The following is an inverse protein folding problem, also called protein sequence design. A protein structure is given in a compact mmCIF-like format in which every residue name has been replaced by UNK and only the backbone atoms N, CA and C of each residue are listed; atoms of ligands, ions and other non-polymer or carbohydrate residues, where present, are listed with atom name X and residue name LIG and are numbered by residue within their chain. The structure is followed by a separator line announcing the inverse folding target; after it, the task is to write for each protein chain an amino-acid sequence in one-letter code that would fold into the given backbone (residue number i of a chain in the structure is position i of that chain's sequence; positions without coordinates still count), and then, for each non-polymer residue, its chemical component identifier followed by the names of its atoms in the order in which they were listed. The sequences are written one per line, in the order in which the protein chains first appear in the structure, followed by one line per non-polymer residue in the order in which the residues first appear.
data_IF_329373387193
#
_entry.id   IF_329373387193
#
_cell.length_a   1.000
_cell.length_b   1.000
_cell.length_c   1.000
_cell.angle_alpha   90.00
_cell.angle_beta   90.00
_cell.angle_gamma   90.00
#
_symmetry.space_group_name_H-M   'P 1'
#
loop_
_entity.id
_entity.type
_entity.pdbx_description
1 polymer ?
#
# COMPACT_ATOMS: atom_id res chain seq x y z
N UNK A 1 -42.61 -1.31 8.69
CA UNK A 1 -42.34 0.02 7.64
C UNK A 1 -41.86 0.52 8.17
N UNK A 2 -40.55 0.74 8.25
CA UNK A 2 -39.61 2.14 8.75
C UNK A 2 -39.95 3.27 6.89
N UNK A 3 -40.40 3.97 6.82
CA UNK A 3 -40.29 4.96 5.82
C UNK A 3 -39.37 5.15 5.81
N UNK A 4 -39.11 5.01 4.39
CA UNK A 4 -37.60 5.67 4.11
C UNK A 4 -37.50 6.71 3.52
N UNK A 5 -36.98 7.42 4.38
CA UNK A 5 -36.84 9.05 4.08
C UNK A 5 -35.51 8.68 2.88
N UNK A 6 -36.24 9.12 1.60
CA UNK A 6 -34.72 9.66 0.65
C UNK A 6 -34.24 10.71 0.81
N UNK A 7 -32.79 10.18 1.29
CA UNK A 7 -32.02 10.78 1.86
C UNK A 7 -31.80 11.78 0.36
N UNK A 8 -32.17 13.86 0.62
CA UNK A 8 -31.83 13.76 -0.94
C UNK A 8 -30.80 13.80 -1.10
N UNK A 9 -30.88 13.74 -2.56
CA UNK A 9 -29.17 13.67 -3.55
C UNK A 9 -28.53 14.91 -3.23
N UNK A 10 -27.29 14.82 -3.08
CA UNK A 10 -26.88 15.86 -3.10
C UNK A 10 -26.27 16.95 -4.17
N UNK A 11 -26.37 18.03 -4.80
CA UNK A 11 -25.99 18.90 -5.75
C UNK A 11 -24.78 17.75 -6.14
N UNK A 12 -24.81 17.59 -7.88
CA UNK A 12 -23.72 16.91 -8.50
C UNK A 12 -23.32 17.14 -9.99
N UNK A 13 -24.43 18.40 -10.28
CA UNK A 13 -23.97 19.13 -11.98
C UNK A 13 -22.51 19.37 -12.07
N UNK A 14 -21.75 20.03 -11.35
CA UNK A 14 -20.44 20.86 -11.47
C UNK A 14 -19.54 19.29 -11.64
N UNK A 15 -19.70 18.59 -10.82
CA UNK A 15 -18.69 16.87 -10.96
C UNK A 15 -18.78 16.83 -11.94
N UNK A 16 -20.36 16.32 -12.21
CA UNK A 16 -20.63 15.21 -13.75
C UNK A 16 -19.92 15.86 -14.55
N UNK A 17 -20.49 17.65 -15.21
CA UNK A 17 -19.73 18.07 -16.20
C UNK A 17 -18.30 18.12 -16.24
N UNK A 18 -17.48 17.91 -15.00
CA UNK A 18 -15.77 18.17 -14.72
C UNK A 18 -15.59 17.00 -15.57
N UNK A 19 -16.42 15.80 -15.15
CA UNK A 19 -16.03 14.47 -15.66
C UNK A 19 -16.17 14.22 -16.54
N UNK A 20 -17.43 14.74 -17.00
CA UNK A 20 -17.35 14.53 -19.29
C UNK A 20 -15.99 15.39 -19.57
N UNK A 21 -16.02 16.75 -19.17
CA UNK A 21 -14.65 17.15 -19.77
C UNK A 21 -13.35 16.55 -19.60
N UNK A 22 -13.16 15.95 -18.34
CA UNK A 22 -11.80 15.16 -18.01
C UNK A 22 -12.15 13.85 -19.25
N UNK A 23 -12.95 13.09 -19.48
CA UNK A 23 -13.12 11.84 -20.09
C UNK A 23 -12.76 12.40 -21.35
N UNK A 24 -12.58 13.57 -22.26
CA UNK A 24 -12.11 13.95 -23.24
C UNK A 24 -10.57 13.81 -23.71
N UNK A 25 -10.10 14.07 -22.87
CA UNK A 25 -8.60 14.65 -22.31
C UNK A 25 -7.84 13.39 -21.80
N UNK A 26 -8.56 12.62 -21.16
CA UNK A 26 -7.68 11.20 -20.18
C UNK A 26 -8.48 9.72 -20.28
N UNK A 27 -7.87 8.90 -20.12
CA UNK A 27 -8.20 7.58 -20.62
C UNK A 27 -9.36 7.46 -18.98
N UNK A 28 -10.76 7.36 -19.89
CA UNK A 28 -11.81 7.39 -18.71
C UNK A 28 -12.08 8.38 -17.44
N UNK A 29 -11.87 9.46 -18.29
CA UNK A 29 -11.77 10.83 -17.12
C UNK A 29 -10.85 10.49 -16.00
N UNK A 30 -9.67 9.92 -15.79
CA UNK A 30 -8.98 9.52 -14.61
C UNK A 30 -7.82 9.28 -14.78
N UNK A 31 -7.03 9.39 -13.63
CA UNK A 31 -5.58 9.00 -13.92
C UNK A 31 -5.26 7.97 -12.71
N UNK A 32 -6.72 7.18 -12.29
CA UNK A 32 -6.11 6.15 -11.68
C UNK A 32 -8.10 5.23 -11.65
N UNK A 33 -7.88 4.38 -12.17
CA UNK A 33 -9.07 3.47 -12.22
C UNK A 33 -10.10 3.28 -11.57
N UNK A 34 -9.92 3.36 -10.19
CA UNK A 34 -11.01 3.40 -8.98
C UNK A 34 -11.25 4.49 -8.95
N UNK A 35 -11.01 5.58 -9.05
CA UNK A 35 -11.81 6.86 -8.99
C UNK A 35 -12.49 7.45 -9.82
N UNK A 36 -12.86 6.61 -11.07
CA UNK A 36 -13.92 6.80 -12.26
C UNK A 36 -15.25 6.31 -11.22
N UNK A 37 -15.39 6.01 -10.00
CA UNK A 37 -16.64 5.23 -9.86
C UNK A 37 -17.22 3.81 -10.49
N UNK A 38 -16.45 3.30 -10.84
CA UNK A 38 -17.16 1.93 -11.82
C UNK A 38 -18.12 0.52 -11.43
N UNK A 39 -17.18 0.43 -10.19
CA UNK A 39 -17.37 -0.31 -9.17
C UNK A 39 -19.00 -0.10 -8.03
N UNK A 40 -19.06 1.24 -7.99
CA UNK A 40 -20.35 1.53 -7.09
C UNK A 40 -21.83 2.46 -8.05
N UNK A 41 -21.56 2.47 -9.85
CA UNK A 41 -22.55 2.74 -10.50
C UNK A 41 -22.81 4.12 -10.28
N UNK A 42 -21.77 5.00 -9.87
CA UNK A 42 -21.72 6.56 -9.64
C UNK A 42 -20.97 7.48 -10.73
N UNK A 43 -21.32 8.61 -10.54
CA UNK A 43 -20.62 9.40 -10.82
C UNK A 43 -19.16 10.00 -9.67
N UNK A 44 -18.11 9.98 -10.36
CA UNK A 44 -17.39 10.65 -9.63
C UNK A 44 -17.41 12.24 -9.08
N UNK A 45 -17.00 12.35 -7.58
CA UNK A 45 -16.82 13.58 -6.97
C UNK A 45 -15.74 14.15 -6.79
N UNK A 46 -15.50 15.47 -7.61
CA UNK A 46 -14.44 16.23 -7.65
C UNK A 46 -13.76 17.44 -6.56
N UNK A 47 -12.93 16.68 -5.91
CA UNK A 47 -12.80 17.46 -4.90
C UNK A 47 -12.08 18.84 -5.02
N UNK A 48 -12.01 19.87 -4.31
CA UNK A 48 -11.88 21.19 -4.73
C UNK A 48 -10.62 21.53 -3.20
N UNK A 49 -11.03 21.04 -1.79
CA UNK A 49 -10.35 21.10 -0.75
C UNK A 49 -10.56 20.19 0.02
N UNK A 50 -9.32 20.30 0.76
CA UNK A 50 -9.22 19.34 2.02
C UNK A 50 -8.85 20.13 3.75
N UNK A 51 -9.21 19.74 4.67
CA UNK A 51 -8.53 19.95 6.25
C UNK A 51 -8.89 19.18 7.32
N UNK A 52 -8.25 18.64 7.48
CA UNK A 52 -8.18 17.97 8.60
C UNK A 52 -8.92 16.44 8.69
N UNK A 53 -10.30 16.01 9.10
CA UNK A 53 -10.59 14.82 8.95
C UNK A 53 -12.21 15.11 7.41
N UNK A 54 -11.75 16.45 7.17
CA UNK A 54 -12.99 16.73 5.77
C UNK A 54 -12.77 16.94 4.68
N UNK A 55 -13.39 16.48 3.07
CA UNK A 55 -13.12 17.31 2.30
C UNK A 55 -14.45 18.10 1.85
N UNK A 56 -13.92 18.73 0.54
CA UNK A 56 -15.05 19.65 0.24
C UNK A 56 -15.11 18.89 -1.47
N UNK A 57 -15.95 19.31 -2.08
CA UNK A 57 -16.53 19.17 -3.54
C UNK A 57 -16.63 20.08 -3.89
N UNK A 58 -16.32 20.46 -5.98
CA UNK A 58 -16.61 21.29 -6.68
C UNK A 58 -18.20 22.00 -6.54
N UNK A 59 -19.16 21.26 -6.35
CA UNK A 59 -20.97 21.17 -5.84
C UNK A 59 -20.91 22.13 -4.25
N UNK A 60 -19.99 22.09 -3.78
CA UNK A 60 -20.16 22.88 -2.47
C UNK A 60 -20.15 21.82 -1.10
N UNK A 61 -20.27 20.51 -1.46
CA UNK A 61 -20.32 19.67 -0.04
C UNK A 61 -19.85 19.40 0.77
N UNK A 62 -19.60 19.24 1.37
CA UNK A 62 -18.85 18.57 2.63
C UNK A 62 -18.70 17.18 3.10
N UNK A 63 -17.68 16.28 3.19
CA UNK A 63 -17.72 15.01 3.84
C UNK A 63 -16.55 15.01 4.92
N UNK A 64 -17.32 13.74 5.39
CA UNK A 64 -16.10 13.44 6.65
C UNK A 64 -15.03 12.27 5.27
N UNK A 65 -14.05 12.60 5.28
CA UNK A 65 -13.23 11.70 4.90
C UNK A 65 -12.84 10.57 5.32
N UNK A 66 -13.00 9.27 5.30
CA UNK A 66 -12.45 7.43 5.59
C UNK A 66 -11.84 7.16 5.05
N UNK A 67 -11.04 7.63 3.43
CA UNK A 67 -10.07 7.26 2.60
C UNK A 67 -9.13 7.58 2.63
N UNK A 68 -9.00 8.95 3.54
CA UNK A 68 -7.44 9.66 3.49
C UNK A 68 -6.52 9.37 1.87
N UNK A 69 -7.16 9.95 1.19
CA UNK A 69 -6.53 9.75 -0.18
C UNK A 69 -5.83 8.20 -1.00
N UNK A 70 -6.71 7.45 -0.31
CA UNK A 70 -5.98 5.66 -0.15
C UNK A 70 -4.99 5.52 0.47
N UNK A 71 -4.71 6.49 1.52
CA UNK A 71 -3.31 6.00 2.97
C UNK A 71 -2.87 6.75 2.79
N UNK A 72 -1.95 8.00 2.28
CA UNK A 72 -0.96 8.78 2.68
C UNK A 72 -1.39 9.66 3.71
N UNK A 73 -2.38 10.25 3.86
CA UNK A 73 -2.69 11.71 4.94
C UNK A 73 -3.29 10.65 6.61
N UNK A 74 -2.54 10.43 6.83
CA UNK A 74 -2.33 10.09 8.41
C UNK A 74 -2.51 10.99 8.89
N UNK A 75 -2.43 12.10 8.94
CA UNK A 75 -2.30 13.19 9.60
C UNK A 75 -3.54 14.57 9.48
N UNK A 76 -4.23 13.59 8.47
CA UNK A 76 -5.55 14.29 7.82
C UNK A 76 -4.91 15.53 6.86
N UNK A 77 -5.74 16.19 6.11
CA UNK A 77 -5.73 16.98 5.17
C UNK A 77 -5.11 18.39 5.28
N UNK A 78 -3.88 18.92 4.86
CA UNK A 78 -3.35 20.05 4.88
C UNK A 78 -2.67 20.56 6.36
N UNK A 79 -2.07 19.21 7.34
CA UNK A 79 -2.06 19.23 8.12
C UNK A 79 -0.63 20.74 7.75
N UNK A 80 -0.84 21.60 9.38
CA UNK A 80 0.01 23.21 9.03
C UNK A 80 1.22 22.76 9.02
N UNK A 81 1.83 21.98 9.68
CA UNK A 81 3.60 21.67 9.49
C UNK A 81 3.97 21.42 8.37
N UNK A 82 3.29 20.11 7.65
CA UNK A 82 3.38 19.99 6.36
C UNK A 82 3.43 20.54 5.54
N UNK A 83 2.49 21.34 5.22
CA UNK A 83 2.15 22.33 4.18
C UNK A 83 3.32 23.56 4.26
N UNK A 84 4.01 23.94 5.79
CA UNK A 84 4.49 25.03 5.74
C UNK A 84 6.23 24.47 5.68
N UNK A 85 6.60 23.60 5.55
CA UNK A 85 7.33 22.18 5.36
C UNK A 85 7.74 22.65 3.52
N UNK A 86 6.52 22.28 2.89
CA UNK A 86 6.46 22.29 1.60
C UNK A 86 6.59 23.61 0.93
N UNK A 87 6.22 24.22 1.35
CA UNK A 87 6.20 25.92 0.85
C UNK A 87 7.36 26.68 1.21
N UNK A 88 8.31 25.83 2.01
CA UNK A 88 9.99 26.59 2.52
C UNK A 88 10.82 25.96 1.49
N UNK A 89 10.63 24.69 1.02
CA UNK A 89 11.29 23.62 0.58
C UNK A 89 11.17 24.35 -1.10
N UNK A 90 9.66 24.38 -1.46
CA UNK A 90 9.51 24.94 -2.80
C UNK A 90 10.35 26.22 -3.22
N UNK A 91 10.28 27.29 -2.18
CA UNK A 91 11.01 28.45 -2.57
C UNK A 91 12.28 28.83 -2.57
N UNK A 92 13.16 27.16 -2.07
CA UNK A 92 14.30 27.19 -2.42
C UNK A 92 15.10 26.08 -3.95
N UNK A 93 13.63 25.37 -4.28
CA UNK A 93 14.28 24.65 -5.77
C UNK A 93 13.05 23.22 -5.45
N UNK A 94 12.44 22.47 -6.16
CA UNK A 94 11.59 22.10 -6.74
C UNK A 94 12.24 20.54 -7.21
N UNK A 95 13.60 20.41 -7.49
CA UNK A 95 14.29 19.37 -8.20
C UNK A 95 15.96 19.92 -8.31
N UNK A 96 16.74 19.12 -8.05
CA UNK A 96 17.89 19.76 -8.13
C UNK A 96 18.97 18.83 -9.32
N UNK A 97 18.39 17.52 -9.64
CA UNK A 97 19.25 16.40 -10.46
C UNK A 97 20.72 16.19 -9.32
N UNK A 98 20.79 16.36 -8.42
CA UNK A 98 22.07 16.20 -7.10
C UNK A 98 21.40 15.62 -5.92
N UNK A 99 21.67 15.48 -5.24
CA UNK A 99 21.65 15.04 -3.85
C UNK A 99 21.39 15.51 -2.78
N UNK A 100 20.41 16.01 -1.72
CA UNK A 100 20.60 17.15 -1.01
C UNK A 100 20.17 16.47 0.60
N UNK A 101 20.00 17.32 1.62
CA UNK A 101 20.18 16.71 3.29
C UNK A 101 19.06 15.81 3.21
N UNK A 102 17.38 16.69 2.96
CA UNK A 102 16.71 15.85 3.25
C UNK A 102 16.15 14.53 2.98
N UNK A 103 17.36 13.92 1.97
CA UNK A 103 17.07 12.25 1.65
C UNK A 103 17.41 11.93 2.64
N UNK A 104 18.98 11.90 3.07
CA UNK A 104 20.01 11.38 4.39
C UNK A 104 18.51 11.13 5.22
N UNK A 105 17.96 12.59 6.08
CA UNK A 105 17.27 12.43 7.02
C UNK A 105 15.81 11.95 6.93
N UNK A 106 15.11 11.60 5.84
CA UNK A 106 14.05 10.98 5.75
C UNK A 106 14.34 9.39 5.87
N UNK A 107 15.41 8.73 5.06
CA UNK A 107 16.28 7.49 5.24
C UNK A 107 16.62 7.17 6.88
N UNK A 108 17.10 7.95 7.06
CA UNK A 108 17.83 7.87 8.93
C UNK A 108 15.82 7.72 9.35
N UNK A 109 15.23 8.35 9.12
CA UNK A 109 13.66 8.13 10.18
C UNK A 109 13.17 6.62 9.76
N UNK A 110 13.28 6.22 8.57
CA UNK A 110 12.84 4.96 8.29
C UNK A 110 14.10 4.03 8.91
N UNK A 111 15.12 3.89 8.71
CA UNK A 111 16.10 3.20 9.52
C UNK A 111 15.71 3.13 10.77
N UNK A 112 15.62 4.24 11.54
CA UNK A 112 15.31 4.30 12.92
C UNK A 112 13.98 3.19 13.40
N UNK A 113 12.99 3.17 12.52
CA UNK A 113 12.25 2.73 13.18
C UNK A 113 10.86 1.33 11.89
N UNK A 114 11.81 1.00 11.15
CA UNK A 114 11.65 -0.30 10.56
C UNK A 114 12.90 -1.50 11.15
N UNK A 115 12.27 -2.20 11.13
CA UNK A 115 13.27 -3.34 11.58
C UNK A 115 14.12 -3.89 11.01
N UNK A 116 13.68 -4.68 9.60
CA UNK A 116 14.06 -4.68 8.46
C UNK A 116 14.95 -3.82 7.75
N UNK A 117 14.98 -2.64 7.98
CA UNK A 117 15.50 -1.55 7.08
C UNK A 117 17.12 -1.36 7.82
N UNK A 118 17.93 -1.98 7.15
CA UNK A 118 19.72 -0.97 7.31
C UNK A 118 19.96 -0.13 6.20
N UNK A 119 19.25 -0.14 4.85
CA UNK A 119 19.66 0.69 3.96
C UNK A 119 18.28 1.23 3.26
N UNK A 120 18.34 2.34 2.67
CA UNK A 120 16.83 2.41 1.69
C UNK A 120 17.06 3.30 1.18
N UNK A 121 16.33 2.99 -0.42
CA UNK A 121 16.27 3.95 -1.33
C UNK A 121 14.87 4.51 -1.89
N UNK A 122 14.92 5.59 -1.99
CA UNK A 122 13.70 6.11 -2.28
C UNK A 122 13.08 6.16 -3.81
N UNK A 123 12.22 5.93 -4.56
CA UNK A 123 11.85 6.11 -5.49
C UNK A 123 10.25 7.00 -5.55
N UNK A 124 9.67 6.85 -6.91
CA UNK A 124 8.49 7.83 -6.88
C UNK A 124 6.94 6.91 -6.51
N UNK A 125 6.97 5.90 -6.58
CA UNK A 125 5.52 4.72 -5.96
C UNK A 125 5.98 3.92 -5.27
N UNK A 126 4.85 3.07 -4.81
CA UNK A 126 4.79 1.73 -4.65
C UNK A 126 4.86 1.02 -5.40
N UNK A 127 4.72 1.33 -7.21
CA UNK A 127 5.01 0.01 -7.83
C UNK A 127 6.17 0.29 -8.02
N UNK A 128 7.37 1.38 -8.39
CA UNK A 128 8.57 1.93 -8.39
C UNK A 128 9.61 0.31 -7.24
N UNK A 129 8.43 0.55 -6.01
CA UNK A 129 9.55 0.05 -4.83
C UNK A 129 8.85 -1.28 -5.26
N UNK A 130 7.92 -1.73 -5.36
CA UNK A 130 7.85 -3.24 -5.71
C UNK A 130 8.60 -3.70 -6.93
N UNK A 131 8.51 -3.33 -7.48
CA UNK A 131 9.15 -3.83 -9.04
C UNK A 131 10.54 -3.76 -8.39
N UNK A 132 11.59 -2.82 -8.47
CA UNK A 132 12.44 -2.77 -7.77
C UNK A 132 12.95 -3.70 -6.54
N UNK A 133 12.65 -3.66 -5.75
CA UNK A 133 12.28 -5.20 -4.57
C UNK A 133 12.40 -6.01 -5.54
N UNK A 134 11.77 -6.73 -6.58
CA UNK A 134 11.75 -7.70 -7.14
C UNK A 134 13.08 -8.11 -8.04
N UNK A 135 13.21 -7.22 -8.84
CA UNK A 135 14.38 -7.04 -9.75
C UNK A 135 15.69 -7.03 -8.64
N UNK A 136 15.70 -6.70 -7.08
CA UNK A 136 16.78 -7.01 -6.74
C UNK A 136 16.80 -8.31 -5.49
N UNK A 137 15.34 -8.54 -5.71
CA UNK A 137 15.61 -10.44 -5.12
C UNK A 137 15.84 -11.45 -6.15
N UNK A 138 15.81 -11.32 -7.47
CA UNK A 138 15.94 -11.88 -8.45
C UNK A 138 17.33 -11.78 -9.05
N UNK A 139 18.03 -10.52 -8.87
CA UNK A 139 19.83 -10.58 -8.88
C UNK A 139 20.49 -11.05 -7.93
N UNK A 140 20.13 -10.59 -6.36
CA UNK A 140 20.89 -11.31 -5.80
C UNK A 140 20.40 -12.88 -5.44
N UNK A 141 19.50 -13.32 -5.39
CA UNK A 141 19.55 -15.08 -5.93
C UNK A 141 19.96 -15.81 -7.02
N UNK A 142 20.12 -15.22 -7.81
CA UNK A 142 20.15 -15.53 -8.73
C UNK A 142 19.02 -16.48 -9.88
N UNK A 143 18.13 -16.75 -9.16
CA UNK A 143 16.39 -16.92 -9.41
C UNK A 143 15.26 -16.39 -10.01
N UNK A 144 14.38 -16.69 -10.69
CA UNK A 144 13.52 -16.10 -11.45
C UNK A 144 12.18 -15.97 -11.29
N UNK A 145 11.31 -17.01 -10.45
CA UNK A 145 10.01 -16.98 -9.56
C UNK A 145 10.14 -16.11 -8.42
N UNK A 146 8.92 -15.68 -8.87
CA UNK A 146 8.21 -14.76 -7.29
C UNK A 146 6.50 -15.64 -6.62
N UNK A 147 6.67 -15.32 -5.87
CA UNK A 147 5.77 -16.29 -5.26
C UNK A 147 4.60 -14.59 -4.83
N UNK A 148 3.10 -14.31 -5.06
CA UNK A 148 2.53 -13.63 -4.84
C UNK A 148 1.03 -13.95 -4.66
N UNK A 149 0.42 -13.18 -3.16
CA UNK A 149 -1.02 -14.08 -3.32
C UNK A 149 -2.52 -13.30 -3.94
N UNK A 150 -3.33 -14.15 -4.03
CA UNK A 150 -4.84 -13.31 -4.66
C UNK A 150 -5.02 -12.76 -3.98
N UNK A 151 -6.03 -11.43 -4.63
CA UNK A 151 -6.31 -10.27 -4.10
C UNK A 151 -5.37 -9.30 -3.80
N UNK A 152 -4.24 -9.78 -3.25
CA UNK A 152 -2.97 -8.50 -3.23
C UNK A 152 -2.75 -7.90 -4.42
N UNK A 153 -2.19 -6.48 -3.85
CA UNK A 153 -2.44 -5.10 -4.66
C UNK A 153 -0.65 -4.97 -4.64
N UNK A 154 0.57 -5.01 -5.49
CA UNK A 154 1.79 -4.35 -5.37
C UNK A 154 1.97 -3.49 -6.30
N UNK A 155 0.99 -2.79 -6.75
CA UNK A 155 1.37 -1.96 -8.36
C UNK A 155 0.93 -2.55 -9.66
N UNK A 156 1.52 -1.67 -10.52
CA UNK A 156 1.14 -2.22 -11.83
C UNK A 156 2.76 -2.53 -12.98
N UNK A 157 3.31 -3.62 -12.00
CA UNK A 157 4.45 -4.02 -12.84
C UNK A 157 4.18 -5.10 -13.67
N UNK A 158 4.32 -5.42 -14.60
CA UNK A 158 4.14 -6.68 -15.14
C UNK A 158 4.24 -7.84 -14.88
N UNK A 159 5.01 -8.65 -13.86
CA UNK A 159 5.42 -9.62 -13.18
C UNK A 159 4.19 -9.83 -11.90
N UNK A 160 3.26 -8.15 -11.56
CA UNK A 160 2.81 -8.52 -10.84
C UNK A 160 0.89 -8.36 -11.05
N UNK A 161 0.42 -7.55 -12.31
CA UNK A 161 -0.25 -8.09 -12.77
C UNK A 161 -0.91 -9.18 -13.49
N UNK A 162 -0.71 -10.45 -12.41
CA UNK A 162 -1.02 -11.51 -12.72
C UNK A 162 -2.33 -11.71 -11.77
N UNK A 163 -3.30 -12.99 -12.08
CA UNK A 163 -4.01 -13.45 -11.33
C UNK A 163 -3.69 -15.24 -11.75
N UNK A 164 -4.08 -15.86 -10.44
CA UNK A 164 -4.10 -17.60 -10.12
C UNK A 164 -4.67 -17.72 -11.50
N UNK A 165 -4.35 -19.24 -11.76
CA UNK A 165 -4.44 -20.38 -12.89
C UNK A 165 -5.29 -21.64 -12.03
N UNK A 166 -5.57 -22.74 -12.56
CA UNK A 166 -6.47 -23.56 -11.77
C UNK A 166 -5.60 -24.26 -11.22
N UNK A 167 -6.03 -24.37 -9.76
CA UNK A 167 -5.27 -24.79 -8.74
C UNK A 167 -4.69 -23.77 -7.39
N UNK A 168 -4.13 -24.88 -6.63
CA UNK A 168 -4.13 -24.23 -5.33
C UNK A 168 -2.76 -23.48 -5.60
N UNK A 169 -1.54 -23.68 -6.34
CA UNK A 169 -0.47 -23.02 -6.16
C UNK A 169 -0.10 -23.27 -7.63
N UNK A 170 -0.42 -22.19 -8.38
CA UNK A 170 -0.16 -22.38 -9.79
C UNK A 170 0.58 -20.82 -10.18
N UNK A 171 1.08 -21.37 -11.94
CA UNK A 171 1.77 -20.39 -12.68
C UNK A 171 0.84 -19.46 -13.67
N UNK A 172 1.32 -18.28 -12.60
CA UNK A 172 0.35 -16.84 -12.97
C UNK A 172 -0.25 -17.06 -14.42
N UNK A 173 -1.56 -16.18 -14.85
CA UNK A 173 -1.88 -16.05 -16.06
C UNK A 173 -2.19 -13.92 -16.13
N UNK A 174 -1.75 -13.57 -17.40
CA UNK A 174 -1.70 -12.50 -17.05
C UNK A 174 -3.78 -11.95 -17.19
N UNK A 175 -3.29 -10.89 -15.87
CA UNK A 175 -4.67 -10.30 -15.57
C UNK A 175 -4.52 -9.11 -16.46
N UNK A 176 -4.55 -8.51 -17.17
CA UNK A 176 -4.06 -7.54 -18.31
C UNK A 176 -3.62 -7.84 -19.59
N UNK A 177 -4.24 -7.32 -20.64
CA UNK A 177 -3.77 -7.39 -21.98
C UNK A 177 -2.59 -6.39 -22.21
N UNK A 178 -1.52 -7.13 -22.43
CA UNK A 178 -0.09 -6.22 -22.76
C UNK A 178 1.24 -6.70 -22.13
N UNK A 179 0.53 -7.68 -21.04
CA UNK A 179 1.24 -8.70 -20.09
C UNK A 179 1.86 -9.79 -20.80
N UNK A 180 2.87 -10.31 -21.09
CA UNK A 180 3.42 -11.35 -21.96
C UNK A 180 3.43 -12.09 -21.26
N UNK A 181 3.03 -13.68 -21.99
CA UNK A 181 2.95 -15.05 -21.24
C UNK A 181 4.13 -15.26 -20.75
N UNK A 182 5.41 -14.76 -21.47
CA UNK A 182 6.73 -15.09 -20.94
C UNK A 182 7.14 -14.84 -19.69
N UNK A 183 6.48 -13.15 -19.17
CA UNK A 183 6.61 -13.03 -17.91
C UNK A 183 5.43 -13.31 -16.70
N UNK A 184 4.40 -13.29 -16.96
CA UNK A 184 3.57 -14.05 -16.32
C UNK A 184 3.66 -15.37 -15.54
N UNK A 185 4.33 -16.41 -16.34
CA UNK A 185 5.07 -17.84 -16.39
C UNK A 185 6.07 -17.77 -14.93
N UNK A 186 6.61 -16.46 -14.87
CA UNK A 186 7.40 -16.50 -13.02
C UNK A 186 6.94 -15.97 -12.06
N UNK A 187 5.51 -16.08 -12.48
CA UNK A 187 4.85 -15.67 -10.97
C UNK A 187 3.75 -16.80 -10.52
N UNK A 188 3.92 -17.31 -9.33
CA UNK A 188 3.42 -18.19 -8.61
C UNK A 188 2.45 -17.63 -7.72
N UNK A 189 0.75 -17.92 -7.81
CA UNK A 189 -0.13 -16.92 -7.34
C UNK A 189 -0.57 -18.54 -6.24
N UNK A 190 -0.92 -18.19 -4.93
CA UNK A 190 -1.35 -18.53 -3.67
C UNK A 190 -2.20 -17.77 -3.50
N UNK A 191 -3.55 -18.47 -2.38
CA UNK A 191 -4.61 -18.37 -1.69
C UNK A 191 -3.57 -17.32 -0.60
N UNK A 192 -4.26 -16.54 -0.01
CA UNK A 192 -3.58 -15.49 0.70
C UNK A 192 -4.24 -16.45 2.52
N UNK A 193 -3.16 -16.24 3.31
CA UNK A 193 -3.59 -17.10 4.59
C UNK A 193 -3.22 -18.89 4.68
N UNK A 194 -3.31 -19.47 3.42
CA UNK A 194 -2.74 -20.62 2.82
C UNK A 194 -1.47 -21.07 2.99
N UNK A 195 -0.65 -21.52 4.56
CA UNK A 195 0.80 -21.55 3.62
C UNK A 195 0.90 -23.25 3.87
N UNK A 196 0.36 -23.65 3.37
CA UNK A 196 0.29 -25.31 2.66
C UNK A 196 0.18 -24.98 1.39
N UNK A 197 -0.28 -24.36 0.75
CA UNK A 197 0.14 -23.91 -0.86
C UNK A 197 1.42 -23.03 -0.99
N UNK A 198 2.16 -22.57 -0.40
CA UNK A 198 3.00 -21.78 -0.52
C UNK A 198 4.09 -23.32 0.21
N UNK A 199 4.35 -24.05 0.94
CA UNK A 199 5.12 -25.31 0.98
C UNK A 199 4.98 -25.82 -0.28
N UNK A 200 4.12 -26.38 -0.48
CA UNK A 200 3.57 -26.61 -2.07
C UNK A 200 4.33 -26.16 -3.13
N UNK A 201 4.01 -24.86 -3.71
CA UNK A 201 5.41 -24.05 -4.55
C UNK A 201 6.93 -24.22 -3.92
N UNK A 202 6.91 -24.06 -2.96
CA UNK A 202 8.52 -24.76 -2.54
C UNK A 202 9.07 -25.67 -2.79
N UNK A 203 8.32 -27.05 -2.68
CA UNK A 203 8.51 -28.39 -2.95
C UNK A 203 8.59 -28.31 -4.49
N UNK A 204 7.93 -27.74 -5.26
CA UNK A 204 7.61 -27.73 -6.49
C UNK A 204 8.94 -27.18 -7.53
N UNK A 205 9.22 -25.82 -7.03
CA UNK A 205 9.93 -25.19 -7.87
C UNK A 205 10.96 -24.00 -6.52
N UNK A 206 11.10 -24.66 -6.07
CA UNK A 206 12.27 -23.92 -4.93
C UNK A 206 13.47 -23.47 -5.46
N UNK A 207 13.85 -23.80 -5.97
CA UNK A 207 15.38 -23.79 -6.49
C UNK A 207 15.29 -22.55 -7.53
N UNK A 208 14.44 -22.23 -7.96
CA UNK A 208 13.35 -21.01 -8.88
C UNK A 208 12.95 -19.72 -8.01
N UNK A 209 12.67 -20.01 -6.69
CA UNK A 209 12.07 -19.03 -6.64
C UNK A 209 12.75 -17.85 -5.77
N UNK A 210 12.90 -16.65 -5.99
CA UNK A 210 13.35 -15.46 -5.67
C UNK A 210 12.84 -14.86 -4.39
N UNK A 211 11.75 -15.18 -4.24
CA UNK A 211 10.98 -14.51 -3.21
C UNK A 211 9.93 -14.77 -3.04
N UNK A 212 9.32 -14.35 -2.32
CA UNK A 212 7.68 -14.26 -1.40
C UNK A 212 7.70 -12.82 -1.57
N UNK A 213 6.54 -12.17 -2.01
CA UNK A 213 5.84 -10.71 -1.63
C UNK A 213 4.49 -10.91 -1.34
N UNK A 214 4.35 -10.01 0.09
CA UNK A 214 3.17 -10.08 0.71
C UNK A 214 3.02 -8.77 0.89
N UNK A 215 1.47 -8.59 1.41
CA UNK A 215 1.06 -7.17 2.36
C UNK A 215 0.84 -7.79 3.58
N UNK A 216 1.36 -7.79 4.74
CA UNK A 216 1.21 -8.20 5.71
C UNK A 216 -0.06 -7.95 6.49
N UNK A 217 -0.91 -6.96 5.92
CA UNK A 217 -2.42 -7.05 5.88
C UNK A 217 -2.35 -6.29 4.78
N UNK A 218 -3.81 -7.44 4.08
CA UNK A 218 -4.04 -7.19 2.90
C UNK A 218 -5.40 -6.36 2.88
N UNK A 219 -4.62 -5.07 2.09
CA UNK A 219 -5.66 -4.04 2.59
C UNK A 219 -6.52 -3.63 1.38
N UNK A 220 -6.23 -4.40 0.18
CA UNK A 220 -7.15 -4.14 -0.83
C UNK A 220 -8.05 -4.69 -1.37
N UNK A 221 -8.12 -6.04 -0.58
CA UNK A 221 -9.12 -6.99 -0.23
C UNK A 221 -9.95 -6.55 0.78
N UNK A 222 -9.97 -5.42 1.34
CA UNK A 222 -11.13 -4.71 1.91
C UNK A 222 -10.47 -4.48 3.99
N UNK A 223 -9.06 -4.77 4.21
CA UNK A 223 -8.64 -5.31 4.83
C UNK A 223 -8.49 -6.70 5.52
N UNK A 224 -7.90 -8.12 5.11
CA UNK A 224 -7.29 -8.75 5.43
C UNK A 224 -6.02 -9.18 6.32
N UNK A 225 -6.03 -9.19 8.19
CA UNK A 225 -5.31 -9.72 8.51
C UNK A 225 -4.62 -10.69 8.28
N UNK A 226 -3.28 -11.02 8.77
CA UNK A 226 -2.71 -12.26 8.30
C UNK A 226 -3.32 -13.20 9.56
N UNK A 227 -3.37 -14.76 9.04
CA UNK A 227 -4.26 -15.73 9.75
C UNK A 227 -2.89 -16.16 11.11
N UNK A 228 -2.99 -16.15 12.35
CA UNK A 228 -1.92 -16.59 12.97
C UNK A 228 -0.73 -17.55 12.58
N UNK A 229 0.20 -17.41 12.65
CA UNK A 229 1.37 -18.41 11.97
C UNK A 229 1.92 -18.45 10.83
N UNK A 230 0.88 -17.48 9.66
CA UNK A 230 0.68 -17.42 8.32
C UNK A 230 2.21 -16.88 8.13
N UNK A 231 2.69 -15.51 8.34
CA UNK A 231 3.60 -14.25 8.40
C UNK A 231 4.86 -15.04 8.80
N UNK A 232 4.94 -16.14 10.15
CA UNK A 232 5.93 -16.90 10.43
C UNK A 232 6.35 -18.25 9.87
N UNK A 233 5.38 -18.35 9.01
CA UNK A 233 5.47 -19.29 8.08
C UNK A 233 6.37 -18.97 6.93
N UNK A 234 5.84 -18.46 6.38
CA UNK A 234 6.49 -17.25 5.07
C UNK A 234 7.58 -17.19 5.89
N UNK A 235 8.16 -17.01 7.07
CA UNK A 235 10.04 -16.30 7.45
C UNK A 235 10.75 -17.86 7.08
N UNK A 236 10.12 -18.66 8.16
CA UNK A 236 10.57 -19.60 8.01
C UNK A 236 10.72 -20.61 6.50
N UNK A 237 9.83 -20.62 5.69
CA UNK A 237 9.36 -21.31 4.45
C UNK A 237 10.57 -20.56 3.65
N UNK A 238 10.40 -19.01 3.52
CA UNK A 238 12.09 -18.66 2.56
C UNK A 238 12.69 -18.54 3.31
N UNK A 239 13.70 -18.83 5.01
CA UNK A 239 14.62 -19.00 4.83
C UNK A 239 15.50 -20.46 4.30
N UNK A 240 14.43 -21.75 4.86
CA UNK A 240 14.75 -22.96 4.61
C UNK A 240 15.12 -22.93 3.13
N UNK A 241 14.35 -22.66 2.01
CA UNK A 241 14.59 -22.49 1.04
C UNK A 241 15.69 -21.63 0.07
N UNK A 242 16.59 -20.49 0.95
CA UNK A 242 17.54 -19.49 0.55
C UNK A 242 16.45 -18.31 0.15
N UNK A 243 15.33 -18.49 -0.20
CA UNK A 243 14.77 -17.03 -0.72
C UNK A 243 14.15 -16.52 0.06
N UNK A 244 13.85 -14.97 -0.40
CA UNK A 244 13.75 -13.74 0.12
C UNK A 244 12.31 -13.61 0.73
N UNK A 245 12.12 -12.75 1.70
CA UNK A 245 10.65 -12.58 1.92
C UNK A 245 10.78 -11.02 2.22
N UNK A 246 10.00 -10.79 1.39
CA UNK A 246 9.05 -8.99 1.44
C UNK A 246 8.13 -9.04 1.52
N UNK A 247 8.41 -7.88 2.34
CA UNK A 247 7.03 -6.81 3.12
C UNK A 247 6.76 -5.99 1.95
N UNK A 248 5.12 -5.81 1.54
CA UNK A 248 4.74 -5.28 1.18
C UNK A 248 4.44 -4.50 1.92
N UNK A 249 4.71 -3.12 2.74
CA UNK A 249 3.73 -1.83 3.29
C UNK A 249 3.90 -0.71 2.87
N UNK A 250 3.83 -0.46 1.45
CA UNK A 250 3.36 0.70 1.37
C UNK A 250 1.69 0.84 1.80
N UNK A 251 1.00 -0.27 2.11
CA UNK A 251 -0.32 0.34 2.76
C UNK A 251 -0.47 0.37 4.69
N UNK A 252 0.32 -0.70 5.21
CA UNK A 252 0.75 -0.82 6.54
C UNK A 252 1.78 0.04 7.06
N UNK A 253 2.74 0.46 6.13
CA UNK A 253 3.78 1.13 6.41
C UNK A 253 3.77 2.21 7.38
N UNK A 254 4.03 2.56 8.95
CA UNK A 254 3.70 3.50 9.74
C UNK A 254 2.16 3.99 9.86
N UNK A 255 1.13 3.10 9.50
CA UNK A 255 -0.38 2.98 9.71
C UNK A 255 -0.43 2.04 11.06
N UNK A 256 -0.43 0.82 10.69
CA UNK A 256 -0.77 -0.15 11.67
C UNK A 256 0.04 0.26 12.85
N UNK A 257 1.85 0.50 12.97
CA UNK A 257 1.86 0.38 13.83
C UNK A 257 3.34 1.89 13.74
N UNK A 258 3.96 1.98 14.71
CA UNK A 258 5.05 3.05 15.38
C UNK A 258 5.98 2.45 14.18
N UNK A 259 6.39 1.20 14.47
CA UNK A 259 7.18 0.18 13.79
C UNK A 259 6.73 -0.52 12.46
N UNK A 260 5.90 -0.04 11.88
CA UNK A 260 5.03 -0.69 10.74
C UNK A 260 4.63 -1.89 11.24
N UNK A 261 3.95 -3.21 10.37
CA UNK A 261 3.41 -4.38 10.45
C UNK A 261 4.41 -4.95 10.99
N UNK A 262 5.55 -4.98 10.44
CA UNK A 262 6.59 -5.98 10.74
C UNK A 262 6.88 -5.63 12.35
N UNK A 263 6.87 -4.97 13.07
CA UNK A 263 6.72 -4.37 14.34
C UNK A 263 5.83 -4.81 15.01
N UNK A 264 4.93 -4.82 14.48
CA UNK A 264 3.12 -5.01 15.05
C UNK A 264 2.77 -6.79 14.77
N UNK A 265 3.59 -7.53 13.71
CA UNK A 265 3.56 -8.59 14.27
C UNK A 265 4.88 -9.76 14.31
N UNK A 266 5.90 -8.78 14.80
CA UNK A 266 7.22 -9.43 15.33
C UNK A 266 7.47 -10.10 14.57
N UNK A 267 7.63 -9.96 12.59
CA UNK A 267 8.31 -10.98 11.97
C UNK A 267 9.33 -9.60 11.08
N UNK A 268 10.22 -9.72 10.53
CA UNK A 268 11.02 -9.33 10.31
C UNK A 268 11.57 -9.65 8.30
N UNK A 269 11.35 -9.25 7.63
CA UNK A 269 11.23 -9.47 6.01
C UNK A 269 12.69 -9.14 5.65
N UNK A 270 13.37 -9.93 4.51
CA UNK A 270 14.52 -9.32 4.09
C UNK A 270 14.72 -8.20 3.32
N UNK A 271 13.56 -7.70 2.92
CA UNK A 271 13.61 -6.36 2.05
C UNK A 271 11.48 -5.33 2.44
N UNK A 272 11.54 -4.46 3.01
CA UNK A 272 10.54 -4.02 2.66
C UNK A 272 9.79 -2.94 1.46
N UNK A 273 8.93 -2.94 1.07
CA UNK A 273 8.56 -1.68 0.42
C UNK A 273 7.38 -0.73 1.09
N UNK A 274 8.00 0.94 0.91
CA UNK A 274 7.16 1.64 1.52
C UNK A 274 6.40 3.04 0.44
N UNK A 275 5.58 3.21 0.61
CA UNK A 275 4.86 4.26 0.31
C UNK A 275 4.11 5.20 0.83
N UNK A 276 3.07 5.71 0.10
CA UNK A 276 1.85 6.48 0.75
C UNK A 276 2.52 7.07 2.10
N UNK A 277 2.17 7.11 3.40
CA UNK A 277 2.39 7.70 4.19
C UNK A 277 4.02 8.35 4.69
N UNK A 278 5.02 8.02 3.86
CA UNK A 278 6.28 8.29 3.87
C UNK A 278 6.37 9.73 2.53
N UNK A 279 5.50 9.84 2.21
CA UNK A 279 5.05 11.07 1.16
C UNK A 279 4.30 12.04 2.07
N UNK A 280 3.86 11.70 2.97
CA UNK A 280 2.63 13.02 3.45
C UNK A 280 1.93 13.37 2.24
N UNK A 281 1.36 12.90 1.47
CA UNK A 281 0.14 13.27 0.45
C UNK A 281 1.51 13.74 -1.15
N UNK A 282 2.53 13.62 -0.93
CA UNK A 282 3.13 13.65 -1.99
C UNK A 282 3.71 12.52 -2.91
N UNK A 283 4.26 12.55 -3.98
CA UNK A 283 4.22 11.17 -4.72
C UNK A 283 5.51 10.52 -4.25
N UNK A 284 5.79 9.51 -3.38
CA UNK A 284 7.02 9.13 -3.44
C UNK A 284 6.99 7.35 -2.65
N UNK A 285 8.04 6.43 -3.26
CA UNK A 285 8.00 5.22 -2.85
C UNK A 285 9.72 5.01 -2.19
N UNK A 286 9.68 3.81 -1.55
CA UNK A 286 11.00 3.15 -0.88
C UNK A 286 11.58 2.16 -1.17
N UNK A 287 12.14 1.29 -0.95
CA UNK A 287 12.47 -0.21 -0.74
C UNK A 287 14.05 -0.24 -0.29
N UNK A 288 13.94 -1.10 1.12
CA UNK A 288 14.88 -1.66 2.16
C UNK A 288 15.17 -2.51 2.40
N UNK A 289 16.24 -2.85 2.87
CA UNK A 289 16.06 -4.35 4.15
C UNK A 289 17.74 -4.60 4.13
N UNK A 290 17.98 -5.26 4.68
CA UNK A 290 19.45 -6.03 4.85
C UNK A 290 20.72 -5.24 3.75
N UNK A 291 21.34 -4.46 4.52
CA UNK A 291 22.42 -4.18 3.66
C UNK A 291 23.19 -4.70 2.63
N UNK A 292 23.12 -6.01 2.89
CA UNK A 292 24.33 -6.96 1.87
C UNK A 292 23.31 -7.21 0.81
N UNK A 293 22.10 -7.00 0.90
CA UNK A 293 21.21 -7.42 -0.74
C UNK A 293 21.23 -5.78 -1.20
N UNK A 294 20.81 -4.78 -0.13
CA UNK A 294 20.67 -3.52 -0.70
C UNK A 294 21.65 -3.05 -1.48
N UNK A 295 23.56 -3.37 -0.91
CA UNK A 295 24.20 -3.00 -1.64
C UNK A 295 24.58 -3.72 -3.23
N UNK A 296 23.87 -4.43 -3.53
CA UNK A 296 23.57 -4.81 -5.00
C UNK A 296 22.72 -4.19 -5.96
N UNK A 297 22.53 -2.55 -5.35
CA UNK A 297 21.43 -1.81 -6.51
C UNK A 297 23.12 -0.75 -6.83
N UNK A 298 22.97 -0.68 -8.05
CA UNK A 298 24.06 0.78 -8.42
C UNK A 298 23.66 1.69 -7.58
N UNK A 299 25.09 2.61 -7.81
CA UNK A 299 26.52 2.42 -7.94
C UNK A 299 26.90 1.39 -7.06
N UNK A 300 26.63 0.49 -6.12
CA UNK A 300 27.46 -0.02 -5.05
C UNK A 300 27.36 -1.21 -5.91
N UNK A 301 26.54 -1.80 -6.30
CA UNK A 301 26.31 -3.24 -7.15
C UNK A 301 25.55 -3.15 -8.69
N UNK A 302 25.67 -4.40 -9.62
CA UNK A 302 25.68 -4.14 -10.66
C UNK A 302 23.92 -4.08 -11.11
N UNK A 303 23.18 -4.29 -9.71
CA UNK A 303 21.73 -4.60 -10.28
C UNK A 303 21.26 -2.74 -10.47
N UNK A 304 20.57 -2.61 -11.48
CA UNK A 304 20.46 -0.86 -12.03
C UNK A 304 18.47 -0.56 -11.33
N UNK A 305 18.99 0.49 -10.64
CA UNK A 305 17.81 1.34 -10.72
C UNK A 305 17.62 2.69 -11.00
N UNK A 306 17.10 3.43 -11.12
CA UNK A 306 17.17 4.88 -11.17
C UNK A 306 15.98 5.65 -11.48
N UNK A 307 16.07 7.32 -10.82
CA UNK A 307 14.73 7.90 -10.99
C UNK A 307 14.97 9.63 -11.53
N UNK A 308 14.89 9.94 -12.00
CA UNK A 308 14.86 11.81 -11.96
C UNK A 308 14.57 11.82 -10.81
N UNK A 309 13.17 12.16 -10.37
CA UNK A 309 12.63 12.39 -9.39
C UNK A 309 12.72 11.58 -7.99
N UNK A 310 13.35 11.27 -7.73
CA UNK A 310 13.58 9.95 -6.67
C UNK A 310 14.61 10.77 -5.69
N UNK A 311 13.70 11.15 -4.30
CA UNK A 311 14.14 11.65 -3.58
C UNK A 311 13.91 13.08 -3.50
N UNK A 312 13.15 13.37 -4.54
CA UNK A 312 12.98 15.17 -4.75
C UNK A 312 12.53 15.93 -3.41
N UNK A 313 12.99 17.11 -2.94
CA UNK A 313 12.90 17.70 -1.89
C UNK A 313 11.30 18.04 -1.60
N UNK A 314 10.68 18.12 -2.41
CA UNK A 314 9.08 18.30 -1.89
C UNK A 314 8.77 17.05 -1.12
N UNK A 315 8.57 16.03 -1.68
CA UNK A 315 8.42 14.78 -1.45
C UNK A 315 9.07 14.27 0.10
N UNK A 316 10.38 14.70 0.15
CA UNK A 316 11.37 14.32 1.14
C UNK A 316 11.27 15.13 1.98
N UNK A 317 10.62 16.47 2.29
CA UNK A 317 10.03 17.39 3.37
C UNK A 317 8.56 17.72 3.84
N UNK A 318 8.10 16.82 3.06
CA UNK A 318 6.25 16.54 3.39
C UNK A 318 6.74 15.11 4.30
N UNK A 319 7.71 13.90 4.03
CA UNK A 319 7.60 13.22 4.22
C UNK A 319 8.53 12.94 6.06
N UNK A 320 9.34 13.46 5.73
CA UNK A 320 10.24 14.24 7.03
C UNK A 320 9.24 14.90 8.27
N UNK A 321 9.01 15.74 7.78
CA UNK A 321 7.68 16.41 8.87
C UNK A 321 6.68 15.04 9.03
N UNK A 322 5.93 14.66 8.29
CA UNK A 322 5.03 13.83 8.42
C UNK A 322 5.30 12.86 8.98
N UNK A 323 6.35 12.25 9.27
CA UNK A 323 7.29 10.84 10.41
C UNK A 323 7.10 11.39 11.42
N UNK A 324 7.94 12.56 11.22
CA UNK A 324 8.57 13.39 12.66
C UNK A 324 7.25 13.55 13.94
N UNK A 325 5.95 14.18 13.09
CA UNK A 325 5.50 14.89 13.96
C UNK A 325 4.32 13.16 14.63
N UNK A 326 4.64 12.01 13.74
CA UNK A 326 4.22 10.84 14.42
C UNK A 326 4.58 10.11 15.66
N UNK A 327 4.31 10.35 16.90
CA UNK A 327 4.89 9.41 18.02
C UNK A 327 4.21 8.05 18.67
N UNK A 328 4.75 7.02 19.11
CA UNK A 328 4.38 5.86 19.39
C UNK A 328 3.28 6.32 19.97
N UNK A 329 2.79 6.97 20.95
CA UNK A 329 1.18 7.10 22.14
C UNK A 329 0.33 7.55 20.85
N UNK A 330 0.82 8.02 19.66
CA UNK A 330 -0.46 8.25 18.21
C UNK A 330 -1.21 6.93 18.15
N UNK A 331 -0.44 6.47 17.83
CA UNK A 331 -1.14 5.07 17.67
C UNK A 331 -2.06 4.37 18.69
N UNK A 332 -1.84 4.71 19.85
CA UNK A 332 -2.71 3.95 20.77
C UNK A 332 -4.09 5.03 20.81
N UNK A 333 -4.01 6.12 20.40
CA UNK A 333 -4.97 7.22 20.29
C UNK A 333 -5.70 6.52 19.16
N UNK A 334 -5.01 6.15 17.45
CA UNK A 334 -5.78 5.85 16.67
C UNK A 334 -6.59 4.61 16.75
N UNK A 335 -5.58 3.54 17.92
CA UNK A 335 -6.37 1.59 18.47
C UNK A 335 -7.91 2.46 18.78
N UNK A 336 -7.80 3.33 20.09
CA UNK A 336 -9.00 3.40 20.69
C UNK A 336 -10.11 4.25 19.87
N UNK A 337 -9.66 5.40 18.80
CA UNK A 337 -10.44 5.71 17.85
C UNK A 337 -11.23 4.25 16.96
N UNK A 338 -10.48 3.28 16.37
CA UNK A 338 -10.90 2.19 15.65
C UNK A 338 -11.72 2.07 16.55
N UNK A 339 -11.53 1.41 17.93
CA UNK A 339 -12.21 0.95 19.02
C UNK A 339 -13.64 0.66 18.89
N UNK A 340 -13.78 2.33 19.34
CA UNK A 340 -15.35 3.08 18.87
C UNK A 340 -16.03 3.03 17.65
N UNK A 341 -14.98 3.20 16.80
CA UNK A 341 -15.72 2.94 15.49
C UNK A 341 -16.03 1.84 15.02
N UNK A 342 -15.54 0.34 15.42
CA UNK A 342 -15.76 -0.69 15.17
C UNK A 342 -16.64 -0.90 16.41
N UNK A 343 -17.39 -0.73 17.73
CA UNK A 343 -17.97 -0.60 18.56
C UNK A 343 -19.36 -0.51 17.76
N UNK A 344 -19.65 0.86 17.43
CA UNK A 344 -20.24 1.58 16.48
C UNK A 344 -21.21 1.15 15.45
N UNK A 345 -20.01 0.46 14.26
CA UNK A 345 -20.50 -0.60 13.02
C UNK A 345 -21.04 -1.96 13.64
N UNK A 346 -20.75 -2.88 15.25
CA UNK A 346 -21.38 -3.83 15.69
C UNK A 346 -22.98 -3.42 15.48
N UNK A 347 -23.18 -2.17 16.77
CA UNK A 347 -24.25 -1.70 17.56
C UNK A 347 -25.27 -1.21 16.51
N UNK A 348 -24.86 -0.72 15.27
CA UNK A 348 -25.66 -0.52 14.30
C UNK A 348 -26.04 -1.31 13.38
N UNK A 349 -25.53 -2.89 13.20
CA UNK A 349 -25.48 -4.10 12.48
C UNK A 349 -27.04 -4.59 13.61
N UNK A 350 -26.22 -5.21 14.18
CA UNK A 350 -27.20 -5.25 14.82
C UNK A 350 -28.42 -5.07 15.59
N UNK A 351 -28.96 -3.43 15.69
CA UNK A 351 -30.24 -3.00 15.50
C UNK A 351 -30.98 -3.18 14.36
N UNK A 352 -29.89 -3.33 13.42
CA UNK A 352 -30.93 -3.52 12.32
C UNK A 352 -30.92 -5.06 11.44
N UNK A 353 -30.42 -5.35 12.11
CA UNK A 353 -30.26 -7.92 11.95
C UNK A 353 -29.45 -7.61 10.41
N UNK A 354 -28.37 -6.61 10.60
CA UNK A 354 -27.41 -6.96 9.17
C UNK A 354 -26.48 -7.57 9.68
N UNK A 355 -26.05 -8.86 8.89
CA UNK A 355 -24.90 -9.72 9.23
C UNK A 355 -23.67 -9.01 9.27
N UNK A 356 -22.78 -8.69 9.27
CA UNK A 356 -21.41 -7.72 9.73
C UNK A 356 -20.28 -8.72 10.20
N UNK A 357 -19.10 -9.05 9.62
CA UNK A 357 -17.71 -9.05 9.87
C UNK A 357 -16.66 -7.84 9.82
N UNK A 358 -16.43 -7.66 11.13
CA UNK A 358 -15.81 -6.87 11.20
C UNK A 358 -14.06 -6.96 10.81
N UNK A 359 -12.57 -6.73 10.24
CA UNK A 359 -11.62 -7.05 10.11
C UNK A 359 -10.65 -5.96 10.88
N UNK A 360 -9.55 -6.14 10.93
CA UNK A 360 -8.77 -4.94 11.95
C UNK A 360 -7.37 -5.58 12.42
N UNK A 361 -6.27 -4.59 11.79
CA UNK A 361 -4.97 -4.25 12.08
C UNK A 361 -5.06 -3.04 12.73
N UNK A 362 -4.62 -2.51 13.69
CA UNK A 362 -4.20 -1.67 14.45
C UNK A 362 -5.22 -0.83 14.20
N UNK A 363 -5.70 0.58 13.56
CA UNK A 363 -6.80 1.79 13.38
C UNK A 363 -6.94 1.43 11.62
N UNK A 364 -6.33 0.34 10.99
CA UNK A 364 -6.86 -0.09 9.68
C UNK A 364 -8.25 -1.12 9.84
N UNK A 365 -9.08 -0.86 9.69
CA UNK A 365 -10.71 -1.49 9.53
C UNK A 365 -11.28 -1.59 8.45
N UNK A 366 -11.80 -3.09 7.97
CA UNK A 366 -12.71 -3.40 6.97
C UNK A 366 -13.89 -4.15 7.55
N UNK A 367 -14.89 -3.42 6.85
CA UNK A 367 -16.43 -4.21 7.09
C UNK A 367 -16.89 -5.14 6.04
N UNK A 368 -17.29 -6.28 6.15
CA UNK A 368 -17.85 -6.60 4.87
C UNK A 368 -19.32 -7.67 5.54
N UNK A 369 -20.31 -7.39 5.01
CA UNK A 369 -22.18 -7.38 5.15
C UNK A 369 -21.89 -9.01 5.29
N UNK A 370 -21.19 -9.63 6.18
CA UNK A 370 -21.76 -11.47 5.62
C UNK A 370 -21.75 -11.86 7.29
N UNK A 371 -21.78 -12.85 7.83
CA UNK A 371 -21.57 -13.30 8.92
C UNK A 371 -20.52 -14.62 8.70
N UNK A 372 -19.93 -14.58 7.61
CA UNK A 372 -18.64 -15.77 7.90
C UNK A 372 -17.05 -15.05 7.98
N UNK A 373 -16.01 -15.56 8.21
CA UNK A 373 -14.99 -14.85 8.66
C UNK A 373 -14.28 -14.78 7.24
N UNK A 374 -14.09 -13.53 7.51
CA UNK A 374 -13.00 -12.63 5.93
C UNK A 374 -11.97 -12.86 5.63
N UNK A 375 -10.96 -13.99 5.30
CA UNK A 375 -9.68 -14.57 5.55
C UNK A 375 -9.06 -14.47 4.27
N UNK A 376 -9.94 -14.54 3.29
CA UNK A 376 -8.91 -14.71 1.53
C UNK A 376 -9.63 -13.63 1.03
N UNK A 377 -9.47 -13.73 -0.20
CA UNK A 377 -10.14 -13.39 -1.38
C UNK A 377 -11.43 -13.80 -2.29
#
# INVERSE_FOLDING_TARGET
MVAGGIIPMRPMERSIQAFEEAKRVMPGGVNSPVRAFRSVDMNPVYMVEGKGSKVKDLDGNMYIDYVLSWGPLILGHAEDHVVKAIKETAEKGTSFGAPHVLETKLAQLVIDRVPSVEVVRMVNSGTEATLSALRLARGFTGRNKIIKFEGSYHGHSDSLLIKAGSGVATLGLPDSPGVPESVARHTITCPYNDLEAVKLAFEQFGDDIACVIVEPVAGNMGVVPPQPGFLEGLREVTTEYGALLIFDEVMTGFRVDYHCAQGFYNVTPDLTCLGKVIGGGLPVGAFGGRREIMEQIAPSGPIYQAGTLSGNPLAMAAGYTTLSLLKPDDYQEFQKKADRLEQGYREAAAKYDIPLTVNRAGSMIGIFFTDKDVVDY
#
